data_IF_467450771996
#
_entry.id   IF_467450771996
#
_cell.length_a   1.000
_cell.length_b   1.000
_cell.length_c   1.000
_cell.angle_alpha   90.00
_cell.angle_beta   90.00
_cell.angle_gamma   90.00
#
_symmetry.space_group_name_H-M   'P 1'
#
loop_
_entity.id
_entity.type
_entity.pdbx_description
1 polymer ?
2 non-polymer ?
3 non-polymer ?
4 water ?
#
# COMPACT_ATOMS: atom_id res chain seq x y z
N UNK A 19 31.70 7.56 -3.34
CA UNK A 19 30.35 7.39 -3.88
C UNK A 19 30.32 6.60 -5.20
N UNK A 20 29.49 5.52 -5.22
CA UNK A 20 29.21 4.75 -6.43
C UNK A 20 28.04 5.44 -7.14
N UNK A 21 28.02 5.39 -8.48
CA UNK A 21 26.81 5.71 -9.24
C UNK A 21 25.99 4.43 -9.28
N UNK A 22 24.66 4.58 -9.41
CA UNK A 22 23.77 3.50 -9.85
C UNK A 22 22.74 4.13 -10.79
N UNK A 23 22.81 3.79 -12.10
CA UNK A 23 21.92 4.32 -13.14
C UNK A 23 21.85 5.87 -13.13
N UNK A 24 23.00 6.51 -12.91
CA UNK A 24 23.16 7.96 -12.97
C UNK A 24 23.05 8.72 -11.65
N UNK A 25 22.70 8.03 -10.54
CA UNK A 25 22.49 8.66 -9.22
C UNK A 25 23.64 8.33 -8.31
N UNK A 26 24.25 9.35 -7.67
CA UNK A 26 25.22 9.13 -6.60
C UNK A 26 24.50 8.41 -5.45
N UNK A 27 25.08 7.37 -4.90
CA UNK A 27 24.55 6.66 -3.75
C UNK A 27 25.54 6.82 -2.61
N UNK A 28 25.40 7.92 -1.86
CA UNK A 28 26.39 8.33 -0.86
C UNK A 28 26.20 7.54 0.51
N UNK A 29 26.45 6.22 0.45
CA UNK A 29 26.22 5.29 1.55
C UNK A 29 27.46 4.50 1.97
N UNK A 30 28.53 4.61 1.17
CA UNK A 30 29.78 3.90 1.40
C UNK A 30 30.59 4.63 2.44
N UNK A 31 31.54 3.96 3.08
CA UNK A 31 32.00 2.56 2.86
C UNK A 31 31.19 1.46 3.54
N UNK A 32 30.23 1.75 4.45
CA UNK A 32 29.49 0.65 5.09
C UNK A 32 28.73 -0.23 4.06
N UNK A 33 28.12 0.41 3.06
CA UNK A 33 27.28 -0.31 2.11
C UNK A 33 27.91 -0.20 0.72
N UNK A 34 28.36 -1.36 0.17
CA UNK A 34 29.08 -1.42 -1.09
C UNK A 34 28.45 -2.43 -2.06
N UNK A 35 28.89 -2.37 -3.34
CA UNK A 35 28.50 -3.29 -4.40
C UNK A 35 26.98 -3.22 -4.68
N UNK A 36 26.60 -2.09 -5.24
CA UNK A 36 25.20 -1.75 -5.36
C UNK A 36 24.63 -2.30 -6.65
N UNK A 37 23.39 -2.83 -6.60
CA UNK A 37 22.63 -3.18 -7.81
C UNK A 37 21.28 -2.51 -7.75
N UNK A 38 20.90 -1.82 -8.83
CA UNK A 38 19.58 -1.23 -9.05
C UNK A 38 18.49 -2.30 -8.86
N UNK A 39 17.43 -1.93 -8.16
CA UNK A 39 16.22 -2.72 -8.07
C UNK A 39 15.19 -1.93 -8.87
N UNK A 40 14.73 -0.82 -8.31
CA UNK A 40 13.70 -0.01 -8.92
C UNK A 40 13.71 1.41 -8.44
N UNK A 41 12.62 2.14 -8.71
CA UNK A 41 12.54 3.55 -8.36
C UNK A 41 11.09 4.06 -8.27
N UNK A 42 10.96 5.36 -8.03
CA UNK A 42 9.71 6.09 -8.14
C UNK A 42 9.94 7.53 -8.51
N UNK A 43 8.94 8.38 -8.30
CA UNK A 43 9.04 9.78 -8.69
C UNK A 43 10.19 10.55 -7.99
N UNK A 44 10.52 10.20 -6.70
CA UNK A 44 11.56 10.92 -5.93
C UNK A 44 12.60 9.98 -5.22
N UNK A 45 12.69 8.71 -5.62
CA UNK A 45 13.68 7.83 -5.02
C UNK A 45 14.07 6.63 -5.81
N UNK A 46 15.25 6.02 -5.48
CA UNK A 46 15.77 4.82 -6.14
C UNK A 46 16.15 3.80 -5.08
N UNK A 47 15.79 2.52 -5.32
CA UNK A 47 16.14 1.39 -4.47
C UNK A 47 17.23 0.57 -5.10
N UNK A 48 18.21 0.19 -4.26
CA UNK A 48 19.31 -0.69 -4.61
C UNK A 48 19.42 -1.76 -3.58
N UNK A 49 19.97 -2.90 -3.97
CA UNK A 49 20.52 -3.83 -3.01
C UNK A 49 21.94 -3.41 -2.75
N UNK A 50 22.44 -3.68 -1.61
CA UNK A 50 23.79 -3.33 -1.24
C UNK A 50 24.30 -4.33 -0.24
N UNK A 51 25.60 -4.58 -0.25
CA UNK A 51 26.20 -5.42 0.78
C UNK A 51 26.51 -4.59 2.00
N UNK A 52 26.07 -5.04 3.17
CA UNK A 52 26.33 -4.37 4.42
C UNK A 52 27.60 -4.99 4.99
N UNK A 53 28.69 -4.24 4.96
CA UNK A 53 29.99 -4.69 5.41
C UNK A 53 30.08 -4.91 6.92
N UNK A 54 29.13 -4.35 7.74
CA UNK A 54 28.98 -4.63 9.19
C UNK A 54 28.24 -5.96 9.41
N UNK A 55 26.91 -6.01 9.20
CA UNK A 55 26.10 -7.22 9.43
C UNK A 55 26.37 -8.36 8.43
N UNK A 56 27.09 -8.10 7.33
CA UNK A 56 27.56 -9.15 6.40
C UNK A 56 26.39 -9.81 5.63
N UNK A 57 25.33 -9.04 5.36
CA UNK A 57 24.14 -9.47 4.62
C UNK A 57 23.91 -8.46 3.52
N UNK A 58 23.21 -8.86 2.46
CA UNK A 58 22.72 -7.83 1.54
C UNK A 58 21.49 -7.21 2.15
N UNK A 59 21.25 -5.95 1.81
CA UNK A 59 20.17 -5.11 2.35
C UNK A 59 19.56 -4.37 1.21
N UNK A 60 18.40 -3.75 1.44
CA UNK A 60 17.81 -2.86 0.47
C UNK A 60 18.08 -1.44 0.98
N UNK A 61 18.48 -0.56 0.10
CA UNK A 61 18.67 0.86 0.42
C UNK A 61 17.88 1.70 -0.51
N UNK A 62 16.97 2.51 0.05
CA UNK A 62 16.27 3.53 -0.72
C UNK A 62 16.89 4.89 -0.55
N UNK A 63 17.42 5.43 -1.63
CA UNK A 63 17.80 6.83 -1.70
C UNK A 63 16.54 7.67 -1.96
N UNK A 64 16.20 8.55 -1.03
CA UNK A 64 15.05 9.45 -1.17
C UNK A 64 15.63 10.84 -1.45
N UNK A 65 15.13 11.56 -2.49
CA UNK A 65 15.58 12.87 -2.91
C UNK A 65 14.36 13.82 -3.01
N UNK A 66 13.76 14.21 -1.86
CA UNK A 66 12.49 14.93 -1.89
C UNK A 66 12.54 16.43 -1.72
N UNK A 67 13.72 16.99 -1.43
CA UNK A 67 13.79 18.30 -0.79
C UNK A 67 13.45 19.46 -1.72
N UNK A 68 13.40 19.23 -3.05
CA UNK A 68 12.97 20.26 -4.02
C UNK A 68 11.44 20.34 -4.20
N UNK A 69 10.64 19.49 -3.52
CA UNK A 69 9.17 19.52 -3.62
C UNK A 69 8.49 19.28 -2.28
N UNK A 70 7.64 20.21 -1.85
CA UNK A 70 6.84 20.06 -0.61
C UNK A 70 6.09 18.71 -0.52
N UNK A 71 5.45 18.27 -1.62
CA UNK A 71 4.65 17.04 -1.62
C UNK A 71 5.50 15.81 -1.32
N UNK A 72 6.67 15.68 -1.95
CA UNK A 72 7.60 14.59 -1.70
C UNK A 72 8.19 14.69 -0.27
N UNK A 73 8.37 15.91 0.26
CA UNK A 73 8.81 16.10 1.65
C UNK A 73 7.77 15.62 2.59
N UNK A 74 6.48 15.96 2.32
CA UNK A 74 5.40 15.47 3.17
C UNK A 74 5.40 13.96 3.17
N UNK A 75 5.48 13.38 2.02
CA UNK A 75 5.42 11.92 1.89
C UNK A 75 6.64 11.26 2.53
N UNK A 76 7.82 11.94 2.46
CA UNK A 76 9.04 11.38 3.08
C UNK A 76 8.92 11.36 4.58
N UNK A 77 8.44 12.44 5.19
CA UNK A 77 8.28 12.53 6.62
C UNK A 77 7.29 11.49 7.12
N UNK A 78 6.12 11.36 6.45
CA UNK A 78 5.15 10.32 6.85
C UNK A 78 5.72 8.96 6.80
N UNK A 79 6.38 8.61 5.70
CA UNK A 79 6.93 7.27 5.50
C UNK A 79 7.88 6.93 6.60
N UNK A 80 8.78 7.88 6.88
CA UNK A 80 9.80 7.61 7.90
C UNK A 80 9.17 7.57 9.26
N UNK A 81 8.37 8.57 9.59
CA UNK A 81 7.75 8.63 10.93
C UNK A 81 6.87 7.40 11.23
N UNK A 82 6.07 6.97 10.25
CA UNK A 82 5.20 5.78 10.36
C UNK A 82 6.03 4.57 10.55
N UNK A 83 6.96 4.33 9.63
CA UNK A 83 7.74 3.09 9.74
C UNK A 83 8.64 3.00 10.95
N UNK A 84 9.12 4.13 11.50
CA UNK A 84 9.91 4.06 12.73
C UNK A 84 9.10 3.67 13.96
N UNK A 85 7.79 3.91 13.94
CA UNK A 85 6.86 3.58 15.02
C UNK A 85 6.43 2.07 14.90
N UNK A 86 6.55 1.47 13.70
CA UNK A 86 6.06 0.13 13.47
C UNK A 86 7.10 -0.92 13.71
N UNK A 87 6.67 -2.03 14.26
CA UNK A 87 7.45 -3.23 14.40
C UNK A 87 6.52 -4.45 14.28
N UNK A 88 6.62 -5.16 13.18
CA UNK A 88 5.73 -6.29 12.86
C UNK A 88 6.34 -7.18 11.78
N UNK A 89 6.19 -8.49 11.93
CA UNK A 89 6.70 -9.50 11.03
C UNK A 89 6.26 -9.36 9.60
N UNK A 90 5.05 -8.84 9.34
CA UNK A 90 4.56 -8.70 7.97
C UNK A 90 4.70 -7.29 7.44
N UNK A 91 5.55 -6.45 8.07
CA UNK A 91 5.80 -5.10 7.63
C UNK A 91 7.29 -4.85 7.53
N UNK A 92 7.74 -4.27 6.41
CA UNK A 92 9.15 -3.89 6.20
C UNK A 92 9.51 -2.72 7.13
N UNK A 93 10.46 -2.91 7.98
CA UNK A 93 10.88 -1.84 8.88
C UNK A 93 12.00 -0.99 8.31
N UNK A 94 12.48 -0.05 9.10
CA UNK A 94 13.69 0.69 8.80
C UNK A 94 14.77 0.24 9.74
N UNK A 95 15.85 -0.25 9.21
CA UNK A 95 16.95 -0.73 10.05
C UNK A 95 18.04 0.30 10.26
N UNK A 96 18.18 1.29 9.35
CA UNK A 96 19.20 2.33 9.50
C UNK A 96 18.78 3.51 8.63
N UNK A 97 19.27 4.71 8.94
CA UNK A 97 18.99 5.89 8.12
C UNK A 97 20.29 6.61 7.97
N UNK A 98 20.74 6.83 6.71
CA UNK A 98 21.96 7.56 6.40
C UNK A 98 21.56 8.93 5.90
N UNK A 99 22.09 9.96 6.51
CA UNK A 99 22.04 11.29 5.96
C UNK A 99 23.18 12.09 6.47
N UNK A 100 23.36 13.28 5.90
CA UNK A 100 24.51 14.13 6.27
C UNK A 100 24.38 14.66 7.71
N UNK A 101 25.51 14.99 8.41
CA UNK A 101 25.38 15.45 9.80
C UNK A 101 24.70 16.82 10.03
N UNK A 102 24.52 17.64 8.98
CA UNK A 102 23.93 18.98 9.12
C UNK A 102 22.84 19.14 8.07
N UNK A 103 21.88 20.01 8.35
CA UNK A 103 20.80 20.24 7.37
C UNK A 103 21.40 20.74 6.04
N UNK A 104 22.39 21.64 6.11
CA UNK A 104 23.05 22.23 4.93
C UNK A 104 23.59 21.15 3.99
N UNK A 105 24.32 20.17 4.54
CA UNK A 105 24.95 19.14 3.74
C UNK A 105 24.02 18.01 3.35
N UNK A 106 22.79 17.94 3.91
CA UNK A 106 21.82 16.89 3.63
C UNK A 106 21.08 17.12 2.31
N UNK A 107 21.46 16.38 1.25
CA UNK A 107 20.80 16.49 -0.08
C UNK A 107 19.87 15.33 -0.34
N UNK A 108 20.04 14.22 0.37
CA UNK A 108 19.22 13.04 0.24
C UNK A 108 19.16 12.36 1.63
N UNK A 109 18.33 11.35 1.71
CA UNK A 109 18.18 10.50 2.90
C UNK A 109 18.14 9.11 2.39
N UNK A 110 18.83 8.21 3.09
CA UNK A 110 18.86 6.81 2.71
C UNK A 110 18.27 5.99 3.80
N UNK A 111 17.24 5.21 3.48
CA UNK A 111 16.59 4.30 4.38
C UNK A 111 17.07 2.88 4.04
N UNK A 112 17.56 2.18 5.05
CA UNK A 112 18.04 0.83 4.91
C UNK A 112 17.02 -0.12 5.46
N UNK A 113 16.69 -1.17 4.66
CA UNK A 113 15.59 -2.08 4.99
C UNK A 113 16.01 -3.52 4.72
N UNK A 114 15.29 -4.47 5.30
CA UNK A 114 15.58 -5.90 5.03
C UNK A 114 15.43 -6.12 3.52
N UNK A 115 16.40 -6.79 2.88
CA UNK A 115 16.29 -7.19 1.49
C UNK A 115 15.46 -8.49 1.38
N UNK A 116 14.43 -8.46 0.57
CA UNK A 116 13.58 -9.61 0.27
C UNK A 116 13.90 -10.13 -1.14
N UNK A 117 13.62 -11.40 -1.40
CA UNK A 117 13.98 -12.09 -2.64
C UNK A 117 13.19 -11.65 -3.83
N UNK A 118 11.88 -11.47 -3.66
CA UNK A 118 11.01 -11.17 -4.78
C UNK A 118 9.83 -10.38 -4.28
N UNK A 119 8.84 -10.16 -5.16
CA UNK A 119 7.56 -9.57 -4.78
C UNK A 119 6.42 -10.35 -5.45
N UNK A 120 5.17 -10.05 -5.05
CA UNK A 120 4.04 -10.79 -5.53
C UNK A 120 3.78 -10.49 -7.01
N UNK A 121 4.17 -9.31 -7.51
CA UNK A 121 3.95 -8.96 -8.92
C UNK A 121 4.75 -9.95 -9.79
N UNK A 122 6.03 -10.10 -9.48
CA UNK A 122 6.92 -10.98 -10.24
C UNK A 122 6.48 -12.43 -10.11
N UNK A 123 6.05 -12.82 -8.92
CA UNK A 123 5.60 -14.17 -8.69
C UNK A 123 4.32 -14.48 -9.49
N UNK A 124 3.38 -13.55 -9.53
CA UNK A 124 2.17 -13.79 -10.30
C UNK A 124 2.40 -13.78 -11.82
N UNK A 125 3.45 -13.10 -12.33
CA UNK A 125 3.72 -13.15 -13.75
C UNK A 125 4.33 -14.51 -14.17
N UNK A 126 4.95 -15.26 -13.23
CA UNK A 126 5.67 -16.51 -13.52
C UNK A 126 5.11 -17.81 -12.88
N UNK A 127 4.33 -17.72 -11.78
CA UNK A 127 3.96 -18.89 -11.01
C UNK A 127 2.49 -18.99 -10.79
N UNK A 128 1.93 -20.20 -11.03
CA UNK A 128 0.60 -20.52 -10.55
C UNK A 128 0.68 -20.67 -9.00
N UNK A 129 -0.24 -20.07 -8.26
CA UNK A 129 -0.25 -20.22 -6.81
C UNK A 129 -1.25 -21.29 -6.44
N UNK A 130 -0.88 -22.23 -5.61
CA UNK A 130 -1.85 -23.22 -5.12
C UNK A 130 -2.87 -22.46 -4.24
N UNK A 131 -4.04 -23.03 -4.01
CA UNK A 131 -4.97 -22.44 -3.03
C UNK A 131 -4.35 -22.31 -1.63
N UNK A 132 -3.47 -23.23 -1.19
CA UNK A 132 -2.80 -23.04 0.11
C UNK A 132 -1.87 -21.82 0.11
N UNK A 133 -1.21 -21.50 -1.03
CA UNK A 133 -0.34 -20.32 -1.08
C UNK A 133 -1.17 -19.08 -1.08
N UNK A 134 -2.24 -19.05 -1.80
CA UNK A 134 -3.16 -17.90 -1.80
C UNK A 134 -3.67 -17.59 -0.40
N UNK A 135 -4.08 -18.63 0.30
CA UNK A 135 -4.61 -18.53 1.66
C UNK A 135 -3.58 -17.95 2.64
N UNK A 136 -2.40 -18.50 2.64
CA UNK A 136 -1.28 -18.05 3.46
C UNK A 136 -0.85 -16.62 3.09
N UNK A 137 -0.73 -16.33 1.81
CA UNK A 137 -0.42 -14.95 1.42
C UNK A 137 -1.47 -13.98 1.89
N UNK A 138 -2.74 -14.28 1.66
CA UNK A 138 -3.83 -13.39 2.10
C UNK A 138 -3.83 -13.20 3.61
N UNK A 139 -3.59 -14.28 4.34
CA UNK A 139 -3.48 -14.25 5.80
C UNK A 139 -2.43 -13.23 6.27
N UNK A 140 -1.25 -13.32 5.68
CA UNK A 140 -0.14 -12.45 6.01
C UNK A 140 -0.40 -10.99 5.66
N UNK A 141 -1.02 -10.74 4.52
CA UNK A 141 -1.45 -9.41 4.11
C UNK A 141 -2.35 -8.82 5.15
N UNK A 142 -3.41 -9.56 5.47
CA UNK A 142 -4.38 -9.07 6.44
C UNK A 142 -3.80 -8.90 7.88
N UNK A 143 -2.87 -9.78 8.26
CA UNK A 143 -2.24 -9.72 9.58
C UNK A 143 -1.41 -8.44 9.69
N UNK A 144 -0.63 -8.14 8.63
CA UNK A 144 0.09 -6.87 8.59
C UNK A 144 -0.85 -5.67 8.52
N UNK A 145 -1.85 -5.75 7.69
CA UNK A 145 -2.85 -4.68 7.63
C UNK A 145 -3.59 -4.42 8.95
N UNK A 146 -3.90 -5.46 9.70
CA UNK A 146 -4.58 -5.30 11.02
C UNK A 146 -3.71 -4.38 11.88
N UNK A 147 -2.40 -4.62 11.88
CA UNK A 147 -1.46 -3.79 12.65
C UNK A 147 -1.41 -2.35 12.16
N UNK A 148 -1.27 -2.14 10.83
CA UNK A 148 -1.27 -0.82 10.24
C UNK A 148 -2.55 -0.06 10.65
N UNK A 149 -3.71 -0.67 10.37
CA UNK A 149 -5.02 -0.07 10.70
C UNK A 149 -5.19 0.18 12.18
N UNK A 150 -4.63 -0.72 13.03
CA UNK A 150 -4.69 -0.54 14.49
C UNK A 150 -3.87 0.67 14.93
N UNK A 151 -2.91 1.14 14.10
CA UNK A 151 -2.16 2.36 14.43
C UNK A 151 -2.85 3.62 13.91
N UNK A 152 -4.06 3.47 13.34
CA UNK A 152 -4.83 4.54 12.71
C UNK A 152 -4.16 5.04 11.45
N UNK A 153 -3.43 4.15 10.79
CA UNK A 153 -2.69 4.45 9.54
C UNK A 153 -3.35 3.74 8.36
N UNK A 154 -3.36 4.36 7.17
CA UNK A 154 -3.76 3.75 5.91
C UNK A 154 -2.53 3.56 5.07
N UNK A 155 -2.40 2.42 4.37
CA UNK A 155 -1.24 2.20 3.52
C UNK A 155 -1.40 3.01 2.22
N UNK A 156 -2.53 2.86 1.58
CA UNK A 156 -3.08 3.60 0.46
C UNK A 156 -2.46 3.25 -0.89
N UNK A 157 -1.55 2.28 -0.96
CA UNK A 157 -1.00 1.83 -2.24
C UNK A 157 -0.61 0.35 -2.23
N UNK A 158 -1.54 -0.46 -1.71
CA UNK A 158 -1.37 -1.90 -1.62
C UNK A 158 -1.54 -2.45 -3.03
N UNK A 159 -0.55 -3.19 -3.45
CA UNK A 159 -0.47 -3.75 -4.78
C UNK A 159 0.51 -4.90 -4.75
N UNK A 160 0.45 -5.82 -5.73
CA UNK A 160 1.39 -6.98 -5.70
C UNK A 160 2.89 -6.60 -5.65
N UNK A 161 3.34 -5.53 -6.33
CA UNK A 161 4.75 -5.13 -6.24
C UNK A 161 5.16 -4.56 -4.89
N UNK A 162 4.21 -4.20 -4.00
CA UNK A 162 4.48 -3.78 -2.63
C UNK A 162 4.31 -4.86 -1.63
N UNK A 163 4.20 -6.14 -2.05
CA UNK A 163 4.12 -7.25 -1.16
C UNK A 163 5.34 -8.11 -1.45
N UNK A 164 6.31 -8.05 -0.55
CA UNK A 164 7.56 -8.73 -0.74
C UNK A 164 7.54 -10.10 -0.16
N UNK A 165 8.28 -11.03 -0.77
CA UNK A 165 8.38 -12.39 -0.35
C UNK A 165 9.79 -12.90 -0.36
N UNK A 166 10.09 -13.80 0.54
CA UNK A 166 11.34 -14.57 0.53
C UNK A 166 11.11 -16.01 0.06
N UNK A 167 12.15 -16.85 0.06
CA UNK A 167 12.06 -18.18 -0.54
C UNK A 167 11.20 -19.10 0.27
N UNK A 168 10.96 -18.77 1.56
CA UNK A 168 10.03 -19.57 2.37
C UNK A 168 8.64 -18.99 2.41
N UNK A 169 8.26 -18.12 1.47
CA UNK A 169 6.90 -17.52 1.35
C UNK A 169 6.48 -16.59 2.51
N UNK A 170 7.43 -16.05 3.34
CA UNK A 170 7.10 -14.98 4.29
C UNK A 170 6.84 -13.76 3.48
N UNK A 171 5.86 -12.99 3.86
CA UNK A 171 5.36 -11.87 3.12
C UNK A 171 5.48 -10.64 3.99
N UNK A 172 6.04 -9.56 3.42
CA UNK A 172 6.09 -8.29 4.10
C UNK A 172 5.59 -7.15 3.21
N UNK A 173 4.83 -6.27 3.80
CA UNK A 173 4.28 -5.09 3.14
C UNK A 173 5.35 -4.00 3.16
N UNK A 174 5.56 -3.41 2.00
CA UNK A 174 6.51 -2.31 1.86
C UNK A 174 5.88 -1.07 1.23
N UNK A 175 6.68 -0.02 1.06
CA UNK A 175 6.30 1.21 0.37
C UNK A 175 5.13 1.96 1.01
N UNK A 176 5.46 2.66 2.08
CA UNK A 176 4.58 3.53 2.81
C UNK A 176 4.64 5.00 2.34
N UNK A 177 5.06 5.21 1.10
CA UNK A 177 5.25 6.54 0.53
C UNK A 177 3.96 7.34 0.42
N UNK A 178 2.80 6.68 0.29
CA UNK A 178 1.47 7.29 0.26
C UNK A 178 0.68 7.07 1.55
N UNK A 179 1.30 6.52 2.56
CA UNK A 179 0.60 6.21 3.82
C UNK A 179 0.26 7.48 4.56
N UNK A 180 -0.88 7.42 5.27
CA UNK A 180 -1.46 8.61 5.92
C UNK A 180 -2.18 8.12 7.17
N UNK A 181 -2.29 9.02 8.16
CA UNK A 181 -3.12 8.76 9.33
C UNK A 181 -4.58 8.90 8.80
N UNK A 182 -5.48 8.00 9.23
CA UNK A 182 -6.85 7.96 8.70
C UNK A 182 -7.50 9.27 9.08
N UNK A 183 -8.36 9.74 8.25
CA UNK A 183 -9.08 10.99 8.50
C UNK A 183 -10.46 10.95 7.85
N UNK A 184 -11.35 10.10 8.41
CA UNK A 184 -12.67 9.89 7.79
C UNK A 184 -13.62 11.08 7.74
N UNK A 185 -13.47 12.04 8.66
CA UNK A 185 -14.29 13.23 8.63
C UNK A 185 -13.96 14.12 7.45
N UNK A 186 -12.76 13.99 6.87
CA UNK A 186 -12.38 14.77 5.68
C UNK A 186 -12.21 13.90 4.43
N UNK A 187 -12.97 12.79 4.35
CA UNK A 187 -12.88 11.87 3.22
C UNK A 187 -13.65 12.39 1.98
N UNK A 188 -14.64 13.27 2.15
CA UNK A 188 -15.49 13.65 1.04
C UNK A 188 -14.75 14.52 0.06
N UNK A 189 -14.97 14.29 -1.25
CA UNK A 189 -14.53 15.23 -2.30
C UNK A 189 -15.54 15.12 -3.45
N UNK A 190 -15.30 15.88 -4.50
CA UNK A 190 -16.15 15.94 -5.66
C UNK A 190 -15.89 14.80 -6.65
N UNK A 191 -16.66 14.77 -7.73
CA UNK A 191 -16.57 13.75 -8.77
C UNK A 191 -15.29 13.94 -9.60
N UNK A 192 -14.59 12.86 -9.97
CA UNK A 192 -13.39 12.89 -10.80
C UNK A 192 -12.26 13.69 -10.17
N UNK A 193 -12.09 13.59 -8.85
CA UNK A 193 -10.97 14.26 -8.17
C UNK A 193 -9.73 13.42 -8.44
N UNK A 194 -8.62 14.08 -8.79
CA UNK A 194 -7.38 13.40 -9.14
C UNK A 194 -6.86 12.59 -7.96
N UNK A 195 -6.20 11.44 -8.24
CA UNK A 195 -5.77 10.54 -7.20
C UNK A 195 -4.38 10.02 -7.56
N UNK A 196 -3.50 9.81 -6.58
CA UNK A 196 -2.09 9.45 -6.89
C UNK A 196 -1.83 7.92 -6.84
N UNK A 197 -2.54 7.16 -5.98
CA UNK A 197 -2.27 5.73 -5.83
C UNK A 197 -2.58 4.93 -7.09
N UNK A 198 -1.95 3.76 -7.20
CA UNK A 198 -1.95 2.93 -8.41
C UNK A 198 -3.36 2.62 -8.88
N UNK A 199 -3.64 2.93 -10.16
CA UNK A 199 -5.02 2.99 -10.67
C UNK A 199 -5.84 1.67 -10.50
N UNK A 200 -5.22 0.54 -10.80
CA UNK A 200 -5.93 -0.75 -10.87
C UNK A 200 -6.45 -1.22 -9.52
N UNK A 201 -5.90 -0.67 -8.43
CA UNK A 201 -6.21 -1.06 -7.04
C UNK A 201 -7.05 0.00 -6.32
N UNK A 202 -7.53 1.04 -7.05
CA UNK A 202 -8.38 2.11 -6.50
C UNK A 202 -9.81 1.67 -6.34
N UNK A 203 -10.38 1.92 -5.16
CA UNK A 203 -11.73 1.58 -4.87
C UNK A 203 -12.68 2.49 -5.70
N UNK A 204 -13.88 2.04 -6.02
CA UNK A 204 -14.78 2.86 -6.89
C UNK A 204 -15.02 4.28 -6.40
N UNK A 205 -15.18 4.41 -5.07
CA UNK A 205 -15.45 5.68 -4.45
C UNK A 205 -14.40 6.77 -4.69
N UNK A 206 -13.14 6.40 -4.95
CA UNK A 206 -12.08 7.37 -5.32
C UNK A 206 -12.53 8.25 -6.49
N UNK A 207 -13.13 7.63 -7.50
CA UNK A 207 -13.55 8.31 -8.74
C UNK A 207 -14.87 9.07 -8.51
N UNK A 208 -15.57 8.79 -7.39
CA UNK A 208 -16.90 9.33 -7.10
C UNK A 208 -16.92 10.38 -6.07
N UNK A 209 -16.40 10.09 -4.88
CA UNK A 209 -16.53 11.03 -3.78
C UNK A 209 -15.54 10.89 -2.64
N UNK A 210 -14.41 10.20 -2.84
CA UNK A 210 -13.50 9.86 -1.78
C UNK A 210 -12.03 10.28 -2.06
N UNK A 211 -11.43 10.90 -1.03
CA UNK A 211 -10.00 11.21 -0.94
C UNK A 211 -9.19 9.98 -0.50
N UNK A 212 -9.81 8.86 -0.15
CA UNK A 212 -8.99 7.72 0.27
C UNK A 212 -8.40 7.86 1.67
N UNK A 213 -9.16 8.48 2.57
CA UNK A 213 -8.77 8.75 3.94
C UNK A 213 -9.45 7.82 4.92
N UNK A 214 -10.02 6.68 4.49
CA UNK A 214 -10.58 5.72 5.43
C UNK A 214 -10.02 4.35 5.12
N UNK A 215 -10.11 3.45 6.09
CA UNK A 215 -9.49 2.11 6.07
C UNK A 215 -10.05 1.21 5.00
N UNK A 216 -11.32 1.47 4.65
CA UNK A 216 -12.01 0.74 3.58
C UNK A 216 -11.27 0.85 2.24
N UNK A 217 -10.45 1.89 2.05
CA UNK A 217 -9.65 2.03 0.84
C UNK A 217 -8.62 0.87 0.67
N UNK A 218 -8.05 0.46 1.75
CA UNK A 218 -7.06 -0.62 1.73
C UNK A 218 -7.69 -1.97 1.57
N UNK A 219 -8.88 -2.18 2.14
CA UNK A 219 -9.56 -3.45 1.98
C UNK A 219 -9.92 -3.72 0.51
N UNK A 220 -10.44 -2.69 -0.20
CA UNK A 220 -10.63 -2.75 -1.65
C UNK A 220 -9.35 -3.25 -2.36
N UNK A 221 -8.19 -2.63 -2.09
CA UNK A 221 -6.94 -3.04 -2.70
C UNK A 221 -6.62 -4.49 -2.41
N UNK A 222 -6.82 -4.92 -1.19
CA UNK A 222 -6.54 -6.34 -0.83
C UNK A 222 -7.51 -7.27 -1.64
N UNK A 223 -8.77 -6.88 -1.75
CA UNK A 223 -9.74 -7.58 -2.60
C UNK A 223 -9.21 -7.80 -4.00
N UNK A 224 -8.73 -6.73 -4.60
CA UNK A 224 -8.13 -6.74 -5.93
C UNK A 224 -6.93 -7.70 -6.00
N UNK A 225 -6.09 -7.67 -4.96
CA UNK A 225 -4.94 -8.57 -4.86
C UNK A 225 -5.37 -10.04 -4.79
N UNK A 226 -6.42 -10.33 -3.99
CA UNK A 226 -6.95 -11.69 -3.84
C UNK A 226 -7.43 -12.18 -5.19
N UNK A 227 -8.20 -11.37 -5.89
CA UNK A 227 -8.71 -11.76 -7.23
C UNK A 227 -7.56 -12.04 -8.15
N UNK A 228 -6.50 -11.24 -8.07
CA UNK A 228 -5.35 -11.38 -8.96
C UNK A 228 -4.52 -12.63 -8.64
N UNK A 229 -4.51 -13.01 -7.36
CA UNK A 229 -3.93 -14.30 -6.92
C UNK A 229 -4.70 -15.46 -7.48
N UNK A 230 -6.02 -15.36 -7.59
CA UNK A 230 -6.84 -16.47 -8.10
C UNK A 230 -6.64 -16.78 -9.61
N UNK A 231 -6.28 -15.78 -10.44
CA UNK A 231 -6.19 -15.91 -11.90
C UNK A 231 -4.88 -15.47 -12.53
N UNK A 232 -3.94 -14.90 -11.77
CA UNK A 232 -2.68 -14.33 -12.23
C UNK A 232 -2.86 -13.05 -13.06
N UNK A 233 -4.04 -12.44 -13.06
CA UNK A 233 -4.32 -11.30 -13.90
C UNK A 233 -5.01 -10.26 -13.06
N UNK A 234 -4.70 -8.97 -13.27
CA UNK A 234 -5.43 -7.93 -12.54
C UNK A 234 -6.91 -8.00 -12.84
N UNK A 235 -7.73 -7.87 -11.84
CA UNK A 235 -9.17 -7.97 -12.03
C UNK A 235 -9.74 -6.73 -12.76
N UNK A 236 -9.22 -5.54 -12.45
CA UNK A 236 -9.75 -4.29 -12.96
C UNK A 236 -8.58 -3.46 -13.59
N UNK A 237 -8.05 -3.88 -14.74
CA UNK A 237 -6.97 -3.10 -15.38
C UNK A 237 -7.44 -1.88 -16.16
N UNK A 238 -7.96 -0.86 -15.48
CA UNK A 238 -8.38 0.36 -16.17
C UNK A 238 -7.21 1.00 -16.89
N UNK A 239 -7.49 1.49 -18.10
CA UNK A 239 -6.47 2.09 -18.98
C UNK A 239 -6.29 3.59 -18.69
N UNK A 240 -7.19 4.16 -17.92
CA UNK A 240 -7.22 5.57 -17.58
C UNK A 240 -8.28 5.78 -16.48
N UNK A 241 -8.28 6.97 -15.90
CA UNK A 241 -9.00 7.31 -14.69
C UNK A 241 -10.48 6.83 -14.61
N UNK A 242 -11.35 7.16 -15.56
CA UNK A 242 -12.76 6.74 -15.50
C UNK A 242 -12.95 5.33 -16.00
N UNK A 243 -12.03 4.82 -16.81
CA UNK A 243 -12.07 3.43 -17.26
C UNK A 243 -11.96 2.47 -16.03
N UNK A 244 -11.23 2.89 -14.99
CA UNK A 244 -11.17 2.12 -13.75
C UNK A 244 -12.54 1.84 -13.18
N UNK A 245 -13.39 2.87 -13.07
CA UNK A 245 -14.78 2.67 -12.61
C UNK A 245 -15.60 1.78 -13.56
N UNK A 246 -15.43 1.95 -14.90
CA UNK A 246 -16.09 1.14 -15.92
C UNK A 246 -15.86 -0.36 -15.64
N UNK A 247 -14.59 -0.72 -15.43
CA UNK A 247 -14.17 -2.09 -15.15
C UNK A 247 -14.82 -2.65 -13.86
N UNK A 248 -14.81 -1.86 -12.80
CA UNK A 248 -15.42 -2.29 -11.52
C UNK A 248 -16.89 -2.60 -11.74
N UNK A 249 -17.64 -1.71 -12.43
CA UNK A 249 -19.08 -1.84 -12.53
C UNK A 249 -19.48 -2.95 -13.51
N UNK A 250 -18.63 -3.24 -14.48
CA UNK A 250 -18.80 -4.41 -15.34
C UNK A 250 -18.88 -5.73 -14.58
N UNK A 251 -18.22 -5.83 -13.42
CA UNK A 251 -18.26 -7.08 -12.63
C UNK A 251 -19.24 -6.98 -11.51
N UNK A 252 -19.17 -5.90 -10.74
CA UNK A 252 -20.08 -5.76 -9.60
C UNK A 252 -21.50 -5.49 -10.05
N UNK A 253 -21.69 -5.00 -11.28
CA UNK A 253 -22.97 -4.53 -11.75
C UNK A 253 -23.29 -3.15 -11.22
N UNK A 254 -24.44 -2.65 -11.66
CA UNK A 254 -24.88 -1.30 -11.36
C UNK A 254 -25.11 -1.16 -9.85
N UNK A 255 -24.70 -0.08 -9.22
CA UNK A 255 -25.02 0.08 -7.80
C UNK A 255 -26.53 0.15 -7.50
N UNK A 256 -26.90 -0.41 -6.36
CA UNK A 256 -28.27 -0.44 -5.89
C UNK A 256 -28.73 0.99 -5.56
N UNK A 257 -30.05 1.18 -5.44
CA UNK A 257 -30.62 2.49 -5.12
C UNK A 257 -30.04 3.00 -3.80
N UNK A 258 -29.90 2.08 -2.84
CA UNK A 258 -29.43 2.41 -1.51
C UNK A 258 -27.97 2.89 -1.57
N UNK A 259 -27.11 2.10 -2.22
CA UNK A 259 -25.73 2.53 -2.39
C UNK A 259 -25.58 3.84 -3.20
N UNK A 260 -26.41 4.02 -4.24
CA UNK A 260 -26.41 5.23 -5.07
C UNK A 260 -26.89 6.44 -4.23
N UNK A 261 -27.84 6.22 -3.30
CA UNK A 261 -28.33 7.29 -2.40
C UNK A 261 -27.28 7.79 -1.41
N UNK A 262 -26.28 6.94 -1.06
CA UNK A 262 -25.09 7.39 -0.30
C UNK A 262 -24.18 8.35 -1.07
N UNK A 263 -24.29 8.42 -2.41
CA UNK A 263 -23.51 9.39 -3.20
C UNK A 263 -24.34 10.69 -3.33
N UNK A 264 -24.09 11.67 -2.47
CA UNK A 264 -24.93 12.87 -2.40
C UNK A 264 -24.54 13.86 -3.49
N UNK A 265 -23.26 13.82 -3.94
CA UNK A 265 -22.78 14.76 -4.95
C UNK A 265 -23.53 14.47 -6.27
N UNK A 266 -24.21 15.46 -6.79
CA UNK A 266 -25.04 15.28 -7.96
C UNK A 266 -24.27 14.87 -9.17
N UNK A 267 -23.08 15.48 -9.44
CA UNK A 267 -22.28 15.09 -10.59
C UNK A 267 -21.96 13.60 -10.56
N UNK A 268 -21.57 13.05 -9.41
CA UNK A 268 -21.26 11.63 -9.29
C UNK A 268 -22.49 10.75 -9.45
N UNK A 269 -23.57 11.11 -8.77
CA UNK A 269 -24.84 10.37 -8.82
C UNK A 269 -25.44 10.31 -10.24
N UNK A 270 -25.49 11.42 -10.91
CA UNK A 270 -26.09 11.52 -12.24
C UNK A 270 -25.21 10.81 -13.27
N UNK A 271 -23.89 10.85 -13.09
CA UNK A 271 -23.05 9.98 -13.93
C UNK A 271 -23.48 8.51 -13.77
N UNK A 272 -23.59 8.02 -12.58
CA UNK A 272 -23.99 6.65 -12.38
C UNK A 272 -25.37 6.33 -12.94
N UNK A 273 -26.35 7.27 -12.80
CA UNK A 273 -27.66 7.06 -13.31
C UNK A 273 -27.67 7.07 -14.84
N UNK A 274 -26.68 7.68 -15.51
CA UNK A 274 -26.60 7.75 -16.98
C UNK A 274 -26.13 6.45 -17.60
N UNK A 275 -25.59 5.56 -16.80
CA UNK A 275 -24.98 4.36 -17.36
C UNK A 275 -26.04 3.31 -17.68
N UNK A 276 -25.86 2.54 -18.77
CA UNK A 276 -26.72 1.37 -18.98
C UNK A 276 -26.67 0.44 -17.77
N UNK A 277 -27.78 -0.21 -17.47
CA UNK A 277 -27.85 -1.17 -16.36
C UNK A 277 -26.88 -2.33 -16.66
N UNK A 278 -26.19 -2.84 -15.61
CA UNK A 278 -25.33 -4.02 -15.63
C UNK A 278 -25.69 -4.93 -14.44
N UNK A 279 -25.89 -6.23 -14.70
CA UNK A 279 -26.10 -7.20 -13.63
C UNK A 279 -24.75 -7.68 -13.08
N UNK A 280 -24.72 -8.06 -11.80
CA UNK A 280 -23.53 -8.59 -11.12
C UNK A 280 -23.02 -9.83 -11.85
N UNK A 281 -21.70 -9.92 -12.07
CA UNK A 281 -21.04 -11.12 -12.58
C UNK A 281 -20.73 -11.98 -11.35
N UNK A 282 -21.26 -13.20 -11.26
CA UNK A 282 -20.94 -14.03 -10.10
C UNK A 282 -19.47 -14.42 -10.08
N UNK A 283 -18.89 -14.35 -8.90
CA UNK A 283 -17.46 -14.63 -8.73
C UNK A 283 -17.06 -16.01 -9.21
N UNK A 284 -17.94 -16.99 -9.02
CA UNK A 284 -17.69 -18.35 -9.46
C UNK A 284 -17.63 -18.47 -11.00
N UNK A 285 -18.21 -17.50 -11.73
CA UNK A 285 -18.07 -17.39 -13.18
C UNK A 285 -16.71 -16.89 -13.60
N UNK A 286 -16.14 -15.85 -12.91
CA UNK A 286 -14.80 -15.37 -13.23
C UNK A 286 -13.69 -16.29 -12.75
N UNK A 287 -13.94 -17.06 -11.68
CA UNK A 287 -12.93 -17.88 -11.03
C UNK A 287 -13.52 -19.26 -10.78
N UNK A 288 -13.64 -20.06 -11.86
CA UNK A 288 -14.29 -21.39 -11.73
C UNK A 288 -13.54 -22.39 -10.83
N UNK A 289 -12.20 -22.32 -10.76
CA UNK A 289 -11.35 -23.22 -9.92
C UNK A 289 -11.12 -22.73 -8.47
N UNK A 290 -11.67 -21.55 -8.09
CA UNK A 290 -11.43 -20.96 -6.79
C UNK A 290 -12.20 -21.67 -5.69
N UNK A 291 -11.63 -21.69 -4.47
CA UNK A 291 -12.29 -22.14 -3.25
C UNK A 291 -13.55 -21.30 -2.98
N UNK A 292 -14.65 -21.93 -2.63
CA UNK A 292 -15.89 -21.16 -2.48
C UNK A 292 -15.78 -20.15 -1.30
N UNK A 293 -15.09 -20.50 -0.22
CA UNK A 293 -14.92 -19.58 0.94
C UNK A 293 -14.04 -18.37 0.49
N UNK A 294 -13.04 -18.60 -0.36
CA UNK A 294 -12.20 -17.50 -0.89
C UNK A 294 -13.08 -16.50 -1.66
N UNK A 295 -14.03 -16.99 -2.47
CA UNK A 295 -14.87 -16.09 -3.26
C UNK A 295 -15.91 -15.38 -2.38
N UNK A 296 -16.37 -16.02 -1.33
CA UNK A 296 -17.23 -15.39 -0.35
C UNK A 296 -16.51 -14.22 0.32
N UNK A 297 -15.27 -14.40 0.75
CA UNK A 297 -14.46 -13.26 1.29
C UNK A 297 -14.14 -12.22 0.20
N UNK A 298 -13.77 -12.66 -0.99
CA UNK A 298 -13.57 -11.77 -2.12
C UNK A 298 -14.78 -10.83 -2.32
N UNK A 299 -15.98 -11.42 -2.35
CA UNK A 299 -17.20 -10.63 -2.47
C UNK A 299 -17.34 -9.52 -1.41
N UNK A 300 -17.00 -9.86 -0.17
CA UNK A 300 -17.14 -8.96 0.98
C UNK A 300 -16.08 -7.84 0.98
N UNK A 301 -14.89 -8.14 0.43
CA UNK A 301 -13.86 -7.15 0.25
C UNK A 301 -14.16 -6.27 -0.94
N UNK A 302 -14.70 -6.84 -2.04
CA UNK A 302 -15.04 -6.05 -3.22
C UNK A 302 -16.51 -5.62 -3.25
N UNK A 303 -16.94 -5.00 -2.14
CA UNK A 303 -18.25 -4.36 -2.01
C UNK A 303 -18.17 -2.91 -2.46
N UNK A 304 -19.14 -2.49 -3.25
CA UNK A 304 -19.15 -1.15 -3.82
C UNK A 304 -19.24 -0.08 -2.73
N UNK A 305 -20.14 -0.28 -1.80
CA UNK A 305 -20.35 0.69 -0.73
C UNK A 305 -19.27 0.50 0.33
N UNK A 306 -18.41 1.49 0.55
CA UNK A 306 -17.37 1.32 1.56
C UNK A 306 -17.86 1.10 2.98
N UNK A 307 -19.03 1.59 3.38
CA UNK A 307 -19.54 1.36 4.75
C UNK A 307 -19.92 -0.11 4.93
N UNK A 308 -20.27 -0.78 3.87
CA UNK A 308 -20.73 -2.18 3.96
C UNK A 308 -19.55 -3.15 3.74
N UNK A 309 -18.42 -2.63 3.30
CA UNK A 309 -17.23 -3.40 2.98
C UNK A 309 -16.64 -3.97 4.28
N UNK A 310 -16.17 -5.19 4.20
CA UNK A 310 -15.62 -5.89 5.38
C UNK A 310 -14.41 -5.15 5.93
N UNK A 311 -14.27 -5.10 7.26
CA UNK A 311 -13.08 -4.58 7.92
C UNK A 311 -11.98 -5.66 8.11
N UNK A 312 -10.78 -5.22 8.42
CA UNK A 312 -9.59 -6.09 8.41
C UNK A 312 -9.74 -7.21 9.41
N UNK A 313 -10.23 -6.90 10.63
CA UNK A 313 -10.34 -7.92 11.70
C UNK A 313 -11.43 -8.96 11.34
N UNK A 314 -12.52 -8.55 10.65
CA UNK A 314 -13.57 -9.48 10.21
C UNK A 314 -13.09 -10.39 9.08
N UNK A 315 -12.31 -9.85 8.17
CA UNK A 315 -11.67 -10.63 7.13
C UNK A 315 -10.78 -11.70 7.72
N UNK A 316 -9.98 -11.39 8.74
CA UNK A 316 -9.15 -12.39 9.40
C UNK A 316 -9.97 -13.52 10.02
N UNK A 317 -11.16 -13.17 10.60
CA UNK A 317 -12.12 -14.11 11.18
C UNK A 317 -12.94 -14.88 10.12
N UNK A 318 -12.76 -14.63 8.82
CA UNK A 318 -13.54 -15.32 7.81
C UNK A 318 -13.18 -16.81 7.71
N UNK A 319 -14.20 -17.71 7.54
CA UNK A 319 -13.92 -19.15 7.36
C UNK A 319 -12.81 -19.51 6.37
N UNK A 320 -12.58 -18.72 5.31
CA UNK A 320 -11.46 -19.03 4.40
C UNK A 320 -10.11 -19.05 5.15
N UNK A 321 -9.94 -18.21 6.17
CA UNK A 321 -8.67 -18.12 6.90
C UNK A 321 -8.62 -18.90 8.20
N UNK A 322 -9.61 -19.78 8.43
CA UNK A 322 -9.76 -20.57 9.66
C UNK A 322 -8.48 -21.32 10.08
N UNK A 323 -7.68 -21.78 9.10
CA UNK A 323 -6.47 -22.56 9.47
C UNK A 323 -5.37 -21.70 10.09
N UNK A 324 -5.43 -20.38 9.91
CA UNK A 324 -4.43 -19.44 10.43
C UNK A 324 -4.94 -18.51 11.51
N UNK A 325 -6.25 -18.25 11.53
CA UNK A 325 -6.76 -17.15 12.39
C UNK A 325 -6.45 -17.42 13.85
N UNK A 326 -5.83 -16.44 14.49
CA UNK A 326 -5.39 -16.53 15.85
C UNK A 326 -5.19 -15.10 16.34
N UNK A 327 -6.27 -14.47 16.85
CA UNK A 327 -6.17 -13.05 17.18
C UNK A 327 -5.16 -12.76 18.26
N UNK A 328 -4.83 -13.74 19.11
CA UNK A 328 -3.81 -13.56 20.12
C UNK A 328 -2.42 -13.44 19.46
N UNK A 329 -2.29 -13.87 18.21
CA UNK A 329 -0.99 -13.86 17.49
C UNK A 329 -1.12 -12.98 16.28
N UNK A 330 -1.94 -11.92 16.39
CA UNK A 330 -2.18 -10.96 15.33
C UNK A 330 -2.10 -9.62 16.02
N UNK A 331 -0.89 -9.19 16.32
CA UNK A 331 -0.72 -8.00 17.19
C UNK A 331 -1.19 -6.69 16.61
N UNK A 332 -1.53 -5.81 17.54
CA UNK A 332 -1.88 -4.43 17.23
C UNK A 332 -0.77 -3.47 17.65
N UNK A 333 -0.85 -2.27 17.17
CA UNK A 333 0.14 -1.25 17.45
C UNK A 333 0.09 -0.77 18.90
N UNK A 334 1.26 -0.70 19.55
CA UNK A 334 1.43 -0.17 20.91
C UNK A 334 1.12 1.33 20.94
N UNK A 335 1.51 2.07 19.89
CA UNK A 335 1.42 3.56 19.86
C UNK A 335 0.77 4.10 18.55
N UNK A 336 -0.58 4.02 18.49
CA UNK A 336 -1.30 4.54 17.30
C UNK A 336 -1.10 6.05 17.11
N UNK A 337 -1.30 6.54 15.89
CA UNK A 337 -1.12 7.96 15.58
C UNK A 337 -2.40 8.66 15.95
N UNK A 338 -2.27 9.75 16.74
CA UNK A 338 -3.40 10.45 17.37
C UNK A 338 -4.06 11.52 16.49
N UNK A 339 -3.44 11.90 15.34
CA UNK A 339 -3.97 12.85 14.31
C UNK A 339 -2.95 12.99 13.21
N UNK A 342 -1.19 17.62 10.13
CA UNK A 342 -1.02 19.08 10.17
C UNK A 342 0.24 19.54 9.39
N UNK A 343 0.95 18.60 8.75
CA UNK A 343 2.14 18.94 7.95
C UNK A 343 1.75 19.39 6.49
N UNK A 344 0.42 19.43 6.19
CA UNK A 344 -0.17 19.94 4.93
C UNK A 344 0.26 21.32 4.47
N UNK A 345 0.40 22.28 5.41
CA UNK A 345 0.69 23.69 5.06
C UNK A 345 2.18 24.05 5.10
N UNK A 346 3.05 23.12 5.57
CA UNK A 346 4.43 23.48 5.91
C UNK A 346 5.29 23.56 4.63
N UNK A 347 6.15 24.60 4.44
CA UNK A 347 6.99 24.63 3.22
C UNK A 347 8.07 23.54 3.18
N UNK A 348 8.62 23.26 1.97
CA UNK A 348 9.80 22.42 1.63
C UNK A 348 10.89 22.50 2.74
N UNK A 349 11.23 23.75 3.10
CA UNK A 349 12.36 24.05 3.99
C UNK A 349 12.08 23.60 5.44
N UNK A 350 10.86 23.80 5.96
CA UNK A 350 10.51 23.33 7.32
C UNK A 350 10.34 21.78 7.38
N UNK A 351 9.82 21.17 6.33
CA UNK A 351 9.71 19.72 6.32
C UNK A 351 11.09 19.08 6.27
N UNK A 352 12.05 19.67 5.55
CA UNK A 352 13.46 19.24 5.59
C UNK A 352 13.98 19.21 7.03
N UNK A 353 13.68 20.27 7.83
CA UNK A 353 14.05 20.29 9.24
C UNK A 353 13.40 19.18 10.02
N UNK A 354 12.14 18.91 9.76
CA UNK A 354 11.43 17.84 10.46
C UNK A 354 12.00 16.49 10.09
N UNK A 355 12.31 16.26 8.80
CA UNK A 355 12.97 15.03 8.33
C UNK A 355 14.35 14.90 8.97
N UNK A 356 15.10 15.98 9.02
CA UNK A 356 16.41 15.94 9.73
C UNK A 356 16.25 15.47 11.22
N UNK A 357 15.31 16.08 11.93
CA UNK A 357 15.01 15.71 13.33
C UNK A 357 14.52 14.28 13.45
N UNK A 358 13.66 13.84 12.53
CA UNK A 358 13.07 12.49 12.61
C UNK A 358 14.16 11.43 12.45
N UNK A 359 15.25 11.77 11.72
CA UNK A 359 16.33 10.80 11.42
C UNK A 359 17.57 10.90 12.33
N UNK A 360 17.55 11.80 13.36
CA UNK A 360 18.71 12.13 14.19
C UNK A 360 19.22 10.92 15.00
N UNK A 361 18.28 10.02 15.41
CA UNK A 361 18.54 8.85 16.24
C UNK A 361 19.53 7.86 15.62
N UNK A 362 19.62 7.82 14.29
CA UNK A 362 20.52 6.94 13.55
C UNK A 362 21.91 7.50 13.30
N UNK A 363 22.17 8.73 13.71
CA UNK A 363 23.47 9.32 13.46
C UNK A 363 24.53 8.80 14.46
N UNK A 364 25.79 8.69 13.98
CA UNK A 364 26.90 8.43 14.92
C UNK A 364 27.27 9.71 15.67
N UNK A 365 26.55 9.99 16.76
CA UNK A 365 26.68 11.23 17.52
C UNK A 365 25.41 11.60 18.27
X LIG B 1 -4.85 8.47 -13.62
X LIG B 1 -5.22 9.62 -14.42
X LIG B 1 -5.89 7.41 -13.69
X LIG B 1 -4.73 8.96 -12.17
X LIG B 1 -3.56 7.89 -14.08
X LIG C 1 -2.95 12.65 -1.05
X LIG C 1 -3.37 11.53 -1.93
X LIG C 1 -4.16 13.49 -0.50
X LIG C 1 -2.18 12.04 0.05
X LIG C 1 -2.00 13.51 -1.79
X LIG D 1 6.16 6.13 -5.86
X LIG D 1 6.24 4.74 -6.36
X LIG D 1 4.81 6.37 -5.24
X LIG D 1 6.38 7.11 -7.00
X LIG D 1 7.18 6.31 -4.84
X LIG E 1 -1.47 13.04 7.66
X LIG E 1 -1.14 11.67 7.28
X LIG E 1 -2.56 13.52 6.83
X LIG E 1 -1.93 13.10 9.06
X LIG E 1 -0.27 13.86 7.44
X LIG F 1 -12.00 2.70 13.33
X LIG F 1 -12.09 2.98 11.90
X LIG F 1 -12.33 1.31 13.60
X LIG F 1 -12.91 3.57 14.06
X LIG F 1 -10.65 2.94 13.79
X LIG G 1 -0.52 3.93 -17.26
X LIG G 1 -1.53 2.89 -17.47
X LIG G 1 -0.94 5.19 -17.90
X LIG G 1 -0.35 4.16 -15.82
X LIG G 1 0.75 3.48 -17.83
X LIG H 1 11.75 4.57 -4.45
X LIG H 1 9.54 3.73 -4.27
X LIG H 1 9.94 0.78 -4.61
X LIG H 1 10.61 -0.43 -4.05
X LIG H 1 11.27 -1.48 -4.69
X LIG H 1 11.75 -2.50 -2.53
X LIG H 1 11.12 -1.42 -1.91
X LIG H 1 10.53 -0.42 -2.67
X LIG H 1 9.83 0.82 -2.26
X LIG H 1 12.39 -3.62 -1.78
X LIG H 1 13.51 -6.78 -2.82
X LIG H 1 13.26 -6.81 -4.25
X LIG H 1 13.95 -7.87 -6.37
X LIG H 1 11.66 -7.37 -6.02
X LIG H 1 11.85 -7.25 -4.53
X LIG H 1 13.34 -4.82 0.05
X LIG H 1 12.73 -3.67 -0.44
X LIG H 1 10.81 3.86 -3.66
X LIG H 1 8.75 2.73 -3.47
X LIG H 1 9.41 1.42 -3.40
X LIG H 1 11.82 -2.50 -3.94
X LIG H 1 9.64 1.24 -1.14
X LIG H 1 12.66 -4.69 -2.57
X LIG H 1 13.25 -5.74 -2.01
X LIG H 1 14.26 -7.75 -4.91
X LIG H 1 12.58 -8.31 -6.58
X LIG H 1 13.60 -5.87 -0.72
X LIG H 1 12.48 -2.37 0.68
X LIG H 1 12.71 4.21 -4.08
X LIG H 1 11.69 5.65 -4.31
X LIG H 1 11.70 4.35 -5.52
X LIG H 1 9.01 4.67 -4.27
X LIG H 1 9.61 3.44 -5.32
X LIG H 1 9.12 0.50 -5.28
X LIG H 1 10.63 1.37 -5.19
X LIG H 1 11.31 -1.49 -5.78
X LIG H 1 11.01 -1.34 -0.83
X LIG H 1 13.78 -7.65 -2.37
X LIG H 1 13.42 -5.82 -4.69
X LIG H 1 14.14 -6.94 -6.91
X LIG H 1 14.54 -8.64 -6.85
X LIG H 1 10.68 -7.77 -6.28
X LIG H 1 11.72 -6.40 -6.51
X LIG H 1 11.64 -8.21 -4.06
X LIG H 1 11.12 -6.56 -4.09
X LIG H 1 13.63 -4.90 1.09
X LIG H 1 8.57 3.11 -2.48
X LIG H 1 7.77 2.61 -3.94
X LIG H 1 12.31 -3.31 -4.49
X LIG H 1 15.28 -7.40 -4.76
X LIG H 1 14.24 -8.74 -4.45
#
# INVERSE_FOLDING_TARGET
MAHHHHHHMAAAAAAGAGPEMVRGQVFDVGPRYTNLSYIGEGAYGMVCSAYDNVNKVRVAIKKISPFEHQTYCQRTLREIKILLRFRHENIIGINDIIRAPTIEQMKDVYIVQDLMETDLYKLLKTQHLSNDHICYFLYQILRGLKYIHSANVLHRDLKPSNLLLNTTCDLKICDFGLARVADPDHDHTGFLTEYVATRWYRAPEIMLNSKGYTKSIDIWSVGCILAEMLSNRPIFPGKHYLDQLNHILGILGSPSQEDLNCIINLKARNYLLSLPHKNKVPWNRLFPNADSKALDLLDKMLTFNPHKRIEVEQALAHPYLEQYYDPSDEPIAEAPFKFDMELDDLPKEKLKELIFEETARFQPGYRS
SO4 S O1 O2 O3 O4
SO4 S O1 O2 O3 O4
SO4 S O1 O2 O3 O4
SO4 S O1 O2 O3 O4
SO4 S O1 O2 O3 O4
SO4 S O1 O2 O3 O4
EQZ C1 C3 C6 C7 C8 C10 C11 C12 C13 C15 N18 C19 C21 C23 C24 C26 C27 O2 C4 N5 C9 O14 N16 C17 C20 O22 N25 CL1 H31 H30 H29 H32 H33 H36 H37 H38 H40 H41 H42 H45 H46 H48 H47 H49 H50 H51 H34 H35 H39 H43 H44
#
